data_IF_177090154617
#
_entry.id   IF_177090154617
#
_cell.length_a   1.000
_cell.length_b   1.000
_cell.length_c   1.000
_cell.angle_alpha   90.00
_cell.angle_beta   90.00
_cell.angle_gamma   90.00
#
_symmetry.space_group_name_H-M   'P 1'
#
loop_
_entity.id
_entity.type
_entity.pdbx_description
1 polymer ?
#
# COMPACT_ATOMS: atom_id res chain seq x y z
N UNK A 1 -8.26 14.15 -4.64
CA UNK A 1 -6.74 12.66 -5.36
C UNK A 1 -7.59 11.76 -6.00
N UNK A 2 -6.82 11.95 -7.35
CA UNK A 2 -7.37 10.83 -8.20
C UNK A 2 -6.76 9.49 -8.13
N UNK A 3 -7.41 8.06 -8.32
CA UNK A 3 -6.99 6.74 -8.45
C UNK A 3 -5.24 6.80 -8.95
N UNK A 4 -5.38 7.32 -9.89
CA UNK A 4 -4.26 7.27 -10.47
C UNK A 4 -2.85 8.24 -9.69
N UNK A 5 -3.36 9.17 -9.45
CA UNK A 5 -2.59 9.74 -8.62
C UNK A 5 -2.39 8.86 -7.04
N UNK A 6 -2.72 8.50 -6.71
CA UNK A 6 -2.79 7.63 -5.44
C UNK A 6 -1.69 6.54 -5.98
N UNK A 7 -1.63 5.90 -6.70
CA UNK A 7 -0.96 5.10 -7.85
C UNK A 7 0.72 5.00 -8.29
N UNK A 8 0.87 6.58 -8.19
CA UNK A 8 2.35 7.07 -8.15
C UNK A 8 3.29 7.36 -6.94
N UNK A 9 2.08 7.11 -6.12
CA UNK A 9 2.97 7.69 -4.18
C UNK A 9 3.44 6.28 -3.94
N UNK A 10 4.62 6.78 -3.41
CA UNK A 10 5.54 5.92 -2.22
C UNK A 10 4.75 5.82 -1.46
N UNK A 11 5.01 4.48 -1.04
CA UNK A 11 3.87 3.93 0.24
C UNK A 11 5.18 3.47 1.16
N UNK A 12 5.06 4.69 2.46
CA UNK A 12 6.44 4.91 3.60
C UNK A 12 5.85 3.81 5.31
N UNK A 13 6.74 3.23 5.29
CA UNK A 13 6.06 2.42 6.78
C UNK A 13 6.86 3.66 8.15
N UNK A 14 5.52 4.07 8.87
CA UNK A 14 5.78 5.08 9.56
C UNK A 14 7.04 4.14 10.29
N UNK A 15 6.73 3.34 11.05
CA UNK A 15 7.84 2.67 12.37
C UNK A 15 9.32 2.95 11.85
N UNK A 16 9.94 3.20 10.21
CA UNK A 16 11.04 3.20 10.26
C UNK A 16 11.22 4.09 9.11
N UNK A 17 10.35 4.53 8.43
CA UNK A 17 10.54 5.25 7.18
C UNK A 17 10.99 4.26 5.76
N UNK A 18 11.10 3.04 5.93
CA UNK A 18 11.30 2.43 4.73
C UNK A 18 10.07 2.38 3.56
N UNK A 19 10.44 2.38 2.20
CA UNK A 19 9.69 2.68 1.21
C UNK A 19 9.25 1.01 1.07
N UNK A 20 7.90 1.00 1.03
CA UNK A 20 7.01 -0.24 0.63
C UNK A 20 6.81 -0.56 -0.76
N UNK A 21 7.00 0.61 -1.56
CA UNK A 21 6.67 0.35 -3.28
C UNK A 21 5.59 1.22 -3.04
N UNK A 22 4.82 0.47 -4.06
CA UNK A 22 3.60 1.46 -4.60
C UNK A 22 2.27 0.82 -5.10
N UNK A 23 1.29 1.41 -4.52
CA UNK A 23 0.26 0.73 -4.56
C UNK A 23 0.20 -0.21 -6.66
N UNK A 24 -0.67 -1.11 -6.73
CA UNK A 24 -0.59 -2.25 -7.90
C UNK A 24 -2.19 -1.61 -8.19
N UNK A 25 -3.07 -1.93 -7.20
CA UNK A 25 -4.19 -2.12 -6.92
C UNK A 25 -5.04 -1.73 -5.93
N UNK A 26 -6.56 -1.67 -5.77
CA UNK A 26 -7.18 -1.64 -4.89
C UNK A 26 -7.86 -2.39 -4.60
N UNK A 27 -8.76 -2.88 -3.27
CA UNK A 27 -9.82 -4.01 -3.09
C UNK A 27 -10.44 -3.16 -2.37
N UNK A 28 -12.11 -3.43 -3.38
CA UNK A 28 -13.20 -2.67 -2.61
C UNK A 28 -13.89 -3.94 -2.10
N UNK A 29 -14.89 -3.39 -1.50
CA UNK A 29 -15.40 -3.91 -0.60
C UNK A 29 -17.07 -3.99 -1.50
N UNK A 30 -17.57 -4.60 -2.43
CA UNK A 30 -18.83 -4.80 -3.28
C UNK A 30 -20.23 -4.58 -2.54
N UNK A 31 -19.85 -5.01 -0.74
CA UNK A 31 -21.62 -4.94 -0.02
C UNK A 31 -21.74 -3.31 -0.10
N UNK A 32 -20.37 -2.85 0.74
CA UNK A 32 -20.43 -1.53 0.76
C UNK A 32 -20.14 -0.38 -0.34
N UNK A 33 -19.23 -0.77 -0.93
CA UNK A 33 -18.77 0.46 -1.93
C UNK A 33 -17.78 1.24 -1.68
N UNK A 34 -17.28 0.19 -0.48
CA UNK A 34 -15.65 1.38 0.28
C UNK A 34 -14.45 0.53 0.27
N UNK A 35 -13.41 0.93 0.04
CA UNK A 35 -11.87 0.74 -0.28
C UNK A 35 -11.55 0.02 0.97
N UNK A 36 -11.19 -1.34 1.01
CA UNK A 36 -10.65 -2.19 1.62
C UNK A 36 -9.40 -2.32 2.00
N UNK A 37 -8.49 -1.77 0.81
CA UNK A 37 -6.79 -2.29 0.97
C UNK A 37 -6.00 -1.63 -0.22
N UNK A 38 -5.01 -1.43 -0.30
CA UNK A 38 -4.33 -1.14 -1.45
C UNK A 38 -3.26 -2.51 -1.51
N UNK A 39 -2.94 -2.97 -2.48
CA UNK A 39 -2.67 -4.16 -2.90
C UNK A 39 -1.03 -3.97 -3.67
N UNK A 40 -0.20 -4.37 -3.37
CA UNK A 40 1.33 -4.21 -3.52
C UNK A 40 1.77 -5.64 -4.05
N UNK A 41 1.80 -5.28 -5.69
CA UNK A 41 1.97 -7.08 -6.22
C UNK A 41 3.34 -7.24 -6.36
N UNK A 42 3.97 -8.53 -6.13
CA UNK A 42 5.11 -9.09 -6.61
C UNK A 42 6.30 -8.39 -5.93
N UNK A 43 6.11 -7.86 -5.14
CA UNK A 43 7.43 -6.86 -4.28
C UNK A 43 8.64 -7.85 -3.78
N UNK A 44 9.38 -8.50 -5.06
CA UNK A 44 10.80 -8.84 -4.51
C UNK A 44 11.80 -8.27 -4.21
N UNK A 45 11.57 -7.01 -3.45
CA UNK A 45 12.54 -6.36 -3.14
C UNK A 45 12.41 -6.40 -1.61
N UNK A 46 11.51 -6.50 -1.15
CA UNK A 46 10.57 -6.92 0.17
C UNK A 46 11.68 -7.82 0.75
N UNK A 47 12.87 -7.65 0.79
CA UNK A 47 13.61 -8.26 1.84
C UNK A 47 13.41 -9.99 1.35
N UNK A 48 12.91 -9.93 0.19
CA UNK A 48 12.88 -11.86 0.03
C UNK A 48 11.97 -12.24 1.00
N UNK A 49 11.32 -11.67 1.81
CA UNK A 49 10.64 -12.45 3.00
C UNK A 49 9.30 -13.12 2.21
N UNK A 50 8.52 -12.04 1.51
CA UNK A 50 7.56 -12.73 0.61
C UNK A 50 8.04 -13.08 -0.92
N UNK A 51 7.02 -13.83 -1.49
CA UNK A 51 7.63 -14.81 -2.34
C UNK A 51 7.21 -13.72 -3.87
N UNK A 52 7.80 -14.27 -4.87
CA UNK A 52 7.45 -13.26 -5.97
C UNK A 52 5.79 -12.60 -6.14
N UNK A 53 4.88 -13.65 -6.07
CA UNK A 53 3.86 -14.10 -6.55
C UNK A 53 3.11 -13.56 -4.85
N UNK A 54 3.70 -13.42 -4.12
CA UNK A 54 3.09 -13.00 -2.89
C UNK A 54 2.29 -11.30 -2.99
N UNK A 55 1.27 -11.37 -2.84
CA UNK A 55 0.60 -9.58 -2.31
C UNK A 55 0.93 -9.01 -1.32
N UNK A 56 1.83 -8.08 -0.93
CA UNK A 56 1.36 -7.51 -0.13
C UNK A 56 0.15 -6.36 0.31
N UNK A 57 -0.43 -6.72 1.32
CA UNK A 57 -2.04 -6.37 1.50
C UNK A 57 -2.16 -5.14 2.73
N UNK A 58 -2.70 -3.60 2.25
CA UNK A 58 -2.18 -2.47 3.15
C UNK A 58 -3.82 -2.05 3.88
N UNK A 59 -4.11 -2.68 4.80
CA UNK A 59 -5.27 -2.33 5.12
C UNK A 59 -5.72 -0.80 4.90
N UNK A 60 -6.82 -0.32 4.27
CA UNK A 60 -7.02 1.02 4.18
C UNK A 60 -7.11 2.10 6.08
N UNK A 61 -7.88 1.13 6.83
CA UNK A 61 -7.29 1.19 8.10
C UNK A 61 -6.00 1.80 8.64
N UNK A 62 -4.77 1.12 8.23
CA UNK A 62 -3.49 1.58 8.66
C UNK A 62 -3.03 3.05 7.52
N UNK A 63 -3.71 3.27 6.63
CA UNK A 63 -3.30 4.77 6.16
C UNK A 63 -3.29 5.82 7.18
N UNK A 64 -1.87 6.28 7.70
CA UNK A 64 -2.26 7.67 8.30
C UNK A 64 -2.41 8.79 8.06
N UNK A 65 -1.70 9.34 6.46
CA UNK A 65 -1.58 10.14 5.78
C UNK A 65 -1.33 9.70 4.43
N UNK A 66 -2.67 10.35 3.54
CA UNK A 66 -2.68 11.07 2.01
C UNK A 66 -1.74 12.18 1.81
N UNK A 67 -0.20 11.64 1.50
CA UNK A 67 0.40 13.08 1.17
C UNK A 67 0.63 13.55 -0.35
N UNK A 68 1.42 14.56 -0.57
CA UNK A 68 1.44 14.72 -1.97
C UNK A 68 2.14 13.87 -2.83
N UNK A 69 3.58 13.76 -1.78
CA UNK A 69 4.63 12.68 -2.41
C UNK A 69 4.35 10.96 -2.07
N UNK A 70 3.87 11.08 -1.15
CA UNK A 70 4.16 9.49 0.01
C UNK A 70 2.39 9.36 0.64
N UNK A 71 1.96 7.70 0.73
CA UNK A 71 1.50 7.45 1.67
C UNK A 71 1.93 6.81 3.04
N UNK A 72 1.70 7.61 4.12
CA UNK A 72 2.08 7.10 5.04
C UNK A 72 1.18 5.79 5.82
N UNK A 73 1.49 5.02 6.65
CA UNK A 73 1.31 3.97 6.48
C UNK A 73 1.63 3.31 8.31
N UNK A 74 0.91 2.92 8.93
CA UNK A 74 1.06 2.17 10.27
C UNK A 74 1.68 0.30 9.85
N UNK A 75 1.28 -0.10 8.85
CA UNK A 75 1.73 -1.57 8.55
C UNK A 75 2.77 -1.88 8.59
N UNK A 76 3.31 -2.73 9.42
CA UNK A 76 4.84 -3.09 9.26
C UNK A 76 5.35 -4.56 8.98
N UNK A 77 6.51 -4.35 8.35
CA UNK A 77 6.85 -5.27 8.17
C UNK A 77 8.07 -6.35 8.74
#
# INVERSE_FOLDING_TARGET
MKFRELCAKEIVQLSNGACLGRADDLELDPATAQVKSLLLLGQPHLFGLLGRDETLVIPWTDIETLGVDAILVRTEL
#
